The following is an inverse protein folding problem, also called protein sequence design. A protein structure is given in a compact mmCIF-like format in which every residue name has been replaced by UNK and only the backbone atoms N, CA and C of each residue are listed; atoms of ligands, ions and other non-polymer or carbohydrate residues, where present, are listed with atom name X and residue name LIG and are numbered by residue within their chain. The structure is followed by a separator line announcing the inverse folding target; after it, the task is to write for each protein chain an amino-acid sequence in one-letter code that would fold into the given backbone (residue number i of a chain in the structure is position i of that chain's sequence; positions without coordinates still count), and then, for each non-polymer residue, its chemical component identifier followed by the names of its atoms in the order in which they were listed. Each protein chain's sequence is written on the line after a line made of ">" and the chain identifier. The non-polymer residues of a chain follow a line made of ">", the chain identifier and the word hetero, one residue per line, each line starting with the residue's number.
data_IF_643236047843
#
_entry.id   IF_643236047843
#
_cell.length_a   1.000
_cell.length_b   1.000
_cell.length_c   1.000
_cell.angle_alpha   90.00
_cell.angle_beta   90.00
_cell.angle_gamma   90.00
#
_symmetry.space_group_name_H-M   'P 1'
#
loop_
_entity.id
_entity.type
_entity.pdbx_description
1 polymer ?
#
# COMPACT_ATOMS: atom_id res chain seq x y z
N UNK A 1 -7.48 -8.13 1.55
CA UNK A 1 -6.25 -8.84 1.21
C UNK A 1 -4.96 -8.25 2.44
N UNK A 2 -4.05 -9.03 2.44
CA UNK A 2 -3.27 -9.28 3.55
C UNK A 2 -1.43 -9.22 2.80
N UNK A 3 -0.72 -8.48 3.35
CA UNK A 3 0.89 -8.01 2.80
C UNK A 3 1.15 -8.44 4.34
N UNK A 4 3.09 -9.30 3.88
CA UNK A 4 3.90 -9.31 5.20
C UNK A 4 4.74 -9.36 4.79
N UNK A 5 6.16 -8.35 4.93
CA UNK A 5 7.08 -7.92 4.38
C UNK A 5 8.44 -7.73 5.18
N UNK A 6 8.82 -8.80 5.70
CA UNK A 6 10.21 -8.74 6.39
C UNK A 6 11.25 -8.24 6.22
N UNK A 7 12.08 -7.20 6.91
CA UNK A 7 13.27 -6.62 6.18
C UNK A 7 13.15 -5.13 4.56
N UNK A 8 11.38 -4.92 4.66
CA UNK A 8 11.11 -4.41 3.45
C UNK A 8 11.82 -2.98 3.30
N UNK A 9 12.47 -2.18 4.62
CA UNK A 9 13.99 -1.46 4.41
C UNK A 9 14.55 -1.45 5.19
N UNK A 10 15.69 -0.43 5.49
CA UNK A 10 16.84 -0.86 6.36
C UNK A 10 17.55 0.40 6.48
N UNK A 11 17.19 1.36 8.17
CA UNK A 11 17.57 2.34 7.91
C UNK A 11 18.35 2.54 8.79
N UNK A 12 19.15 3.80 9.55
CA UNK A 12 20.01 3.81 10.29
C UNK A 12 18.72 3.83 11.45
N UNK A 13 19.13 3.83 13.05
CA UNK A 13 18.80 3.80 13.93
C UNK A 13 17.92 4.73 14.47
N UNK A 14 18.48 6.18 13.99
CA UNK A 14 18.30 7.41 14.73
C UNK A 14 16.90 7.63 13.69
N UNK A 15 17.26 7.28 12.34
CA UNK A 15 15.79 7.46 12.05
C UNK A 15 14.53 6.88 12.14
N UNK A 16 14.73 6.00 12.58
CA UNK A 16 13.27 5.25 13.06
C UNK A 16 12.60 6.08 14.52
N UNK A 17 13.46 6.85 15.39
CA UNK A 17 13.19 7.25 16.83
C UNK A 17 13.69 6.05 17.61
N UNK A 18 14.49 5.23 17.13
CA UNK A 18 15.34 4.62 17.84
C UNK A 18 16.13 5.48 19.29
N UNK A 19 15.89 5.02 20.69
CA UNK A 19 16.14 5.78 21.86
C UNK A 19 17.65 5.72 22.18
N UNK A 20 18.16 4.10 21.67
CA UNK A 20 19.40 3.53 21.84
C UNK A 20 20.59 3.59 21.09
N UNK A 21 21.50 4.25 21.12
CA UNK A 21 22.55 4.92 20.41
C UNK A 21 23.36 3.43 19.93
N UNK A 22 22.87 2.16 19.16
CA UNK A 22 23.56 1.41 18.37
C UNK A 22 23.72 1.72 17.39
N UNK A 23 24.86 1.89 16.65
CA UNK A 23 25.62 2.32 15.07
C UNK A 23 25.36 1.18 14.29
N UNK A 24 24.07 0.58 14.39
CA UNK A 24 23.80 -0.36 13.35
C UNK A 24 22.81 0.21 12.11
N UNK A 25 22.32 -0.85 11.22
CA UNK A 25 21.19 -0.50 10.64
C UNK A 25 20.20 -1.15 11.24
N UNK A 26 18.65 -0.81 11.56
CA UNK A 26 17.45 -1.39 12.07
C UNK A 26 16.83 -1.93 10.75
N UNK A 27 16.43 -3.36 10.43
CA UNK A 27 15.25 -3.66 9.71
C UNK A 27 14.12 -3.38 10.62
N UNK A 28 13.84 -3.69 9.00
CA UNK A 28 11.69 -2.88 9.47
C UNK A 28 11.05 -3.76 8.51
N UNK A 29 9.75 -4.38 9.25
CA UNK A 29 9.19 -5.57 8.97
C UNK A 29 8.04 -4.40 8.42
N UNK A 30 7.12 -4.77 7.10
CA UNK A 30 5.49 -3.93 7.33
C UNK A 30 4.51 -4.73 7.24
N UNK A 31 3.45 -4.84 8.15
CA UNK A 31 2.29 -5.70 7.87
C UNK A 31 1.20 -5.11 7.59
N UNK A 32 0.22 -5.89 6.87
CA UNK A 32 -0.62 -4.95 6.17
C UNK A 32 -2.07 -5.44 6.03
N UNK A 33 -3.29 -4.98 6.48
CA UNK A 33 -4.05 -6.10 6.45
C UNK A 33 -5.14 -4.28 5.42
N UNK A 34 -5.93 -4.95 4.31
CA UNK A 34 -6.70 -3.96 3.37
C UNK A 34 -8.19 -4.92 3.64
N UNK A 35 -9.06 -4.39 4.01
CA UNK A 35 -10.87 -4.68 3.56
C UNK A 35 -11.19 -3.90 2.74
N UNK A 36 -11.68 -4.70 1.18
CA UNK A 36 -11.99 -4.36 0.03
C UNK A 36 -13.51 -4.03 0.20
N UNK A 37 -13.94 -3.17 -0.47
CA UNK A 37 -15.60 -3.11 -0.36
C UNK A 37 -15.89 -2.56 -1.80
N UNK A 38 -17.21 -3.06 -2.52
CA UNK A 38 -17.51 -2.71 -3.66
C UNK A 38 -17.13 -3.70 -4.72
N UNK A 39 -15.31 -4.07 -4.52
CA UNK A 39 -14.48 -5.20 -5.05
C UNK A 39 -13.39 -5.39 -4.00
N UNK A 40 -12.46 -5.86 -5.25
CA UNK A 40 -10.92 -6.48 -4.29
C UNK A 40 -10.05 -5.77 -5.02
N UNK A 41 -10.58 -5.05 -6.38
CA UNK A 41 -9.41 -4.28 -7.06
C UNK A 41 -8.02 -3.20 -6.55
N UNK A 42 -9.18 -2.85 -5.70
CA UNK A 42 -8.54 -1.74 -4.81
C UNK A 42 -7.61 -2.41 -3.52
N UNK A 43 -8.23 -3.07 -2.75
CA UNK A 43 -7.74 -4.04 -1.96
C UNK A 43 -6.33 -4.86 -2.09
N UNK A 44 -6.34 -5.68 -3.62
CA UNK A 44 -5.26 -5.98 -3.97
C UNK A 44 -4.32 -4.84 -4.66
N UNK A 45 -4.57 -3.54 -5.39
CA UNK A 45 -3.61 -2.96 -5.58
C UNK A 45 -2.94 -2.18 -3.80
N UNK A 46 -3.23 -1.68 -2.76
CA UNK A 46 -3.30 -1.62 -1.76
C UNK A 46 -2.23 -2.65 -1.50
N UNK A 47 -1.96 -3.73 -1.19
CA UNK A 47 -1.75 -5.03 -1.24
C UNK A 47 0.09 -5.18 -2.11
N UNK A 48 0.06 -4.55 -3.39
CA UNK A 48 1.17 -4.57 -3.94
C UNK A 48 1.84 -2.81 -4.34
N UNK A 49 0.59 -2.06 -4.10
CA UNK A 49 1.69 -1.10 -4.22
C UNK A 49 2.04 -0.49 -2.71
N UNK A 50 1.54 -0.69 -2.00
CA UNK A 50 1.16 0.24 -0.91
C UNK A 50 2.35 0.65 0.12
N UNK A 51 3.46 -0.35 -0.02
CA UNK A 51 4.57 -0.96 0.53
C UNK A 51 5.96 -0.36 -0.34
N UNK A 52 6.04 -0.33 -1.42
CA UNK A 52 6.96 0.72 -2.50
C UNK A 52 6.38 1.77 -2.07
N UNK A 53 4.94 2.31 -2.13
CA UNK A 53 4.56 3.84 -2.01
C UNK A 53 5.32 4.33 -0.72
N UNK A 54 5.10 3.91 0.43
CA UNK A 54 5.93 4.45 1.87
C UNK A 54 7.38 4.16 1.87
N UNK A 55 8.11 3.45 1.14
CA UNK A 55 9.52 3.31 1.43
C UNK A 55 9.46 4.82 0.27
N UNK A 56 9.29 5.02 -0.93
CA UNK A 56 9.46 6.12 -1.46
C UNK A 56 9.38 7.54 -0.30
N UNK A 57 8.13 7.47 -0.12
CA UNK A 57 7.55 8.73 1.03
C UNK A 57 8.59 9.16 2.45
N UNK A 58 9.24 7.72 2.80
CA UNK A 58 10.14 7.88 4.13
C UNK A 58 11.80 8.21 3.64
N UNK A 59 12.00 8.11 1.98
CA UNK A 59 12.98 7.89 1.75
C UNK A 59 13.56 9.92 1.29
N UNK A 60 11.87 9.92 0.68
CA UNK A 60 11.92 11.49 0.20
C UNK A 60 12.02 12.86 2.00
N UNK A 61 10.82 12.21 2.99
CA UNK A 61 11.09 12.80 4.02
C UNK A 61 12.74 12.79 4.84
N UNK A 62 13.69 11.43 4.56
CA UNK A 62 14.68 11.49 5.02
C UNK A 62 15.53 12.41 4.61
N UNK A 63 15.43 12.64 3.25
CA UNK A 63 16.61 13.58 2.46
C UNK A 63 16.17 14.67 2.49
N UNK A 64 15.01 15.26 3.17
CA UNK A 64 14.81 16.58 2.89
C UNK A 64 14.94 17.86 4.24
N UNK A 65 15.52 16.62 5.34
CA UNK A 65 15.87 17.04 6.44
C UNK A 65 15.82 18.40 7.46
N UNK A 66 15.89 18.12 8.73
CA UNK A 66 15.40 18.63 9.82
C UNK A 66 15.32 20.38 9.59
N UNK A 67 14.30 20.88 9.62
CA UNK A 67 13.90 22.33 9.46
C UNK A 67 13.84 22.62 11.01
N UNK A 68 14.26 22.45 12.04
CA UNK A 68 14.23 22.55 13.67
C UNK A 68 14.29 21.54 14.22
N UNK A 69 15.12 21.67 15.73
CA UNK A 69 15.37 20.95 16.56
C UNK A 69 14.04 21.07 17.40
N UNK A 70 13.26 20.19 17.42
CA UNK A 70 12.02 19.92 18.19
C UNK A 70 11.75 18.79 18.30
N UNK A 71 12.04 17.91 19.97
CA UNK A 71 11.71 16.13 20.60
C UNK A 71 10.33 15.70 19.87
N UNK A 72 9.62 16.36 18.88
CA UNK A 72 8.88 15.28 18.07
C UNK A 72 8.88 15.25 16.41
N UNK A 73 9.68 15.42 15.89
CA UNK A 73 10.82 15.16 14.67
C UNK A 73 10.30 13.80 13.86
N UNK A 74 10.67 12.73 14.40
CA UNK A 74 10.38 11.62 14.13
C UNK A 74 8.98 11.40 13.96
N UNK A 75 8.41 11.86 14.80
CA UNK A 75 6.24 11.27 15.01
C UNK A 75 6.02 12.10 13.96
N UNK A 76 6.46 13.30 13.72
CA UNK A 76 6.06 14.29 12.33
C UNK A 76 6.33 13.69 10.99
N UNK A 77 7.54 13.61 10.69
CA UNK A 77 8.15 12.68 9.52
C UNK A 77 7.04 11.08 9.46
N UNK A 78 7.08 10.20 10.02
CA UNK A 78 6.31 9.06 10.11
C UNK A 78 5.06 9.45 9.59
N UNK A 79 4.44 10.50 10.72
CA UNK A 79 3.05 10.78 9.88
C UNK A 79 2.65 11.34 8.62
N UNK A 80 3.54 12.48 8.01
CA UNK A 80 4.11 12.82 6.97
C UNK A 80 4.12 11.37 6.00
N UNK A 81 4.69 10.86 6.07
CA UNK A 81 5.12 9.72 5.14
C UNK A 81 3.71 9.07 4.84
N UNK A 82 3.07 8.68 5.99
CA UNK A 82 2.29 7.74 6.10
C UNK A 82 0.92 8.66 5.02
N UNK A 83 0.49 9.69 5.82
CA UNK A 83 -0.47 10.71 4.88
C UNK A 83 0.11 10.48 3.35
N UNK A 84 1.09 11.33 3.38
CA UNK A 84 1.88 11.49 1.73
C UNK A 84 1.60 9.77 1.18
N UNK A 85 1.80 8.80 1.45
CA UNK A 85 1.72 7.31 0.68
C UNK A 85 -0.64 7.29 0.03
N UNK A 86 -0.48 6.84 1.90
CA UNK A 86 -1.72 7.21 1.58
C UNK A 86 -2.43 8.03 0.26
N UNK A 87 -2.55 9.23 0.43
CA UNK A 87 -2.82 9.88 -1.10
C UNK A 87 -2.19 9.87 -2.13
N UNK A 88 -1.12 9.20 -2.42
CA UNK A 88 -0.14 8.66 -3.60
C UNK A 88 -0.61 7.79 -4.19
N UNK A 89 -1.24 6.41 -3.05
CA UNK A 89 -1.96 5.21 -3.79
C UNK A 89 -3.68 5.61 -3.89
N UNK A 90 -3.81 5.93 -3.08
CA UNK A 90 -5.65 6.94 -3.46
C UNK A 90 -5.47 7.87 -4.83
N UNK A 91 -4.49 8.82 -5.14
CA UNK A 91 -4.37 9.01 -6.53
C UNK A 91 -3.59 8.47 -7.76
N UNK A 92 -3.15 7.81 -7.65
CA UNK A 92 -3.08 6.42 -8.81
C UNK A 92 -4.24 5.47 -8.94
N UNK A 93 -4.87 5.21 -7.72
CA UNK A 93 -6.66 3.90 -7.96
C UNK A 93 -7.20 5.13 -8.69
N UNK A 94 -7.11 6.29 -8.28
CA UNK A 94 -8.17 7.41 -8.65
C UNK A 94 -8.05 7.82 -10.67
N UNK A 95 -6.62 7.69 -11.10
CA UNK A 95 -6.13 7.67 -12.50
C UNK A 95 -6.32 6.31 -12.89
N UNK A 96 -6.11 5.24 -12.73
CA UNK A 96 -6.41 4.30 -13.53
C UNK A 96 -8.06 3.94 -13.79
N UNK A 97 -7.55 4.40 -16.02
CA UNK A 97 -8.60 3.88 -16.29
C UNK A 97 -8.92 2.67 -16.01
N UNK A 98 -9.86 1.85 -16.28
CA UNK A 98 -10.62 0.30 -15.87
C UNK A 98 -10.40 -0.63 -16.77
N UNK A 99 -9.19 -0.20 -17.43
CA UNK A 99 -8.60 -1.45 -18.24
C UNK A 99 -7.82 -2.28 -17.90
N UNK A 100 -6.65 -1.95 -16.95
CA UNK A 100 -5.86 -2.49 -16.78
C UNK A 100 -5.96 -3.39 -15.42
N UNK A 101 -6.95 -3.36 -14.82
CA UNK A 101 -7.40 -3.91 -13.37
C UNK A 101 -7.71 -5.95 -13.93
N UNK A 102 -7.80 -5.91 -14.76
CA UNK A 102 -7.83 -7.61 -15.57
C UNK A 102 -7.22 -8.33 -14.54
N UNK A 103 -7.49 -8.99 -13.88
CA UNK A 103 -6.33 -10.84 -13.63
C UNK A 103 -6.18 -11.26 -14.84
N UNK A 104 -5.30 -11.24 -15.42
CA UNK A 104 -4.98 -12.63 -16.99
C UNK A 104 -5.00 -13.77 -15.78
N UNK A 105 -5.55 -14.61 -16.54
CA UNK A 105 -5.68 -16.23 -16.10
C UNK A 105 -5.26 -16.46 -17.43
N UNK A 106 -3.98 -17.20 -17.02
CA UNK A 106 -3.16 -17.96 -17.80
C UNK A 106 -4.09 -19.41 -17.81
N UNK A 107 -4.74 -19.33 -19.20
CA UNK A 107 -5.21 -20.56 -20.07
C UNK A 107 -5.93 -20.39 -21.32
N UNK A 108 -4.03 -21.19 -22.26
CA UNK A 108 -3.96 -21.41 -23.03
C UNK A 108 -4.63 -22.43 -24.04
N UNK A 109 -5.54 -21.82 -25.19
CA UNK A 109 -6.03 -22.75 -26.18
C UNK A 109 -6.25 -22.21 -26.86
N UNK A 110 -5.60 -22.96 -28.64
CA UNK A 110 -5.52 -22.61 -29.86
C UNK A 110 -6.80 -22.70 -30.34
N UNK A 111 -6.79 -21.42 -31.22
CA UNK A 111 -7.65 -21.09 -32.99
C UNK A 111 -9.06 -21.65 -33.01
N UNK A 112 -9.69 -21.10 -33.59
CA UNK A 112 -10.90 -21.45 -34.57
C UNK A 112 -12.22 -20.79 -34.88
N UNK A 113 -12.33 -20.51 -36.42
CA UNK A 113 -13.77 -19.75 -36.51
C UNK A 113 -15.17 -20.00 -36.19
N UNK A 114 -16.19 -19.49 -35.98
CA UNK A 114 -17.35 -19.67 -36.09
C UNK A 114 -18.34 -18.76 -35.28
N UNK A 115 -19.58 -17.95 -35.69
CA UNK A 115 -20.31 -17.30 -35.07
C UNK A 115 -21.07 -18.35 -35.00
N UNK A 116 -21.76 -17.88 -33.32
CA UNK A 116 -23.73 -17.79 -33.30
C UNK A 116 -24.07 -18.01 -31.69
N UNK A 117 -25.09 -17.18 -31.51
CA UNK A 117 -26.12 -17.15 -30.53
C UNK A 117 -26.23 -17.69 -29.19
N UNK A 118 -26.58 -16.85 -28.28
CA UNK A 118 -27.06 -17.41 -26.62
C UNK A 118 -26.45 -17.99 -26.10
N UNK A 119 -25.90 -17.19 -25.12
CA UNK A 119 -26.11 -17.12 -23.36
C UNK A 119 -25.60 -16.08 -22.67
N UNK A 120 -25.66 -14.63 -22.52
CA UNK A 120 -25.38 -13.82 -22.05
C UNK A 120 -25.61 -13.88 -20.55
N UNK A 121 -24.84 -14.49 -20.01
CA UNK A 121 -24.86 -14.51 -18.04
C UNK A 121 -24.64 -13.36 -18.00
N UNK A 122 -25.57 -12.75 -17.28
CA UNK A 122 -25.16 -11.46 -16.99
C UNK A 122 -24.48 -11.72 -15.84
N UNK A 123 -23.11 -10.90 -16.02
CA UNK A 123 -22.15 -10.90 -14.94
C UNK A 123 -23.04 -10.22 -13.91
N UNK A 124 -22.75 -10.24 -12.79
CA UNK A 124 -23.20 -9.07 -11.89
C UNK A 124 -22.75 -7.71 -11.98
N UNK A 125 -23.62 -7.12 -11.81
CA UNK A 125 -23.57 -5.26 -12.08
C UNK A 125 -21.81 -5.00 -11.17
N UNK A 126 -20.99 -5.02 -11.95
CA UNK A 126 -20.14 -4.43 -11.31
C UNK A 126 -20.24 -3.10 -10.49
N UNK A 127 -19.94 -2.47 -9.43
CA UNK A 127 -20.38 -1.80 -8.50
C UNK A 127 -19.65 -0.17 -9.51
N UNK A 128 -20.16 0.80 -9.33
CA UNK A 128 -19.46 1.56 -10.41
C UNK A 128 -18.60 2.12 -9.79
N UNK A 129 -17.37 2.37 -10.98
CA UNK A 129 -16.12 2.35 -10.52
C UNK A 129 -15.67 3.25 -9.13
N UNK A 130 -16.69 4.01 -8.99
CA UNK A 130 -16.27 5.32 -7.85
C UNK A 130 -17.12 4.85 -6.23
N UNK A 131 -17.44 3.23 -6.44
CA UNK A 131 -17.72 2.94 -5.47
C UNK A 131 -17.39 1.37 -5.15
N UNK A 132 -16.04 1.34 -5.18
CA UNK A 132 -15.44 0.81 -5.17
C UNK A 132 -13.87 0.72 -4.31
N UNK A 133 -13.59 0.67 -2.94
CA UNK A 133 -12.26 1.16 -2.17
C UNK A 133 -11.44 -0.26 -1.09
N UNK A 134 -11.22 0.89 0.15
CA UNK A 134 -10.91 -0.88 0.65
C UNK A 134 -10.52 0.61 2.06
N UNK A 135 -10.20 -0.41 2.91
CA UNK A 135 -9.70 -0.06 4.17
C UNK A 135 -8.58 -0.04 3.95
N UNK A 136 -7.32 0.30 4.82
CA UNK A 136 -6.00 0.17 5.33
C UNK A 136 -5.23 0.32 6.78
N UNK A 137 -4.74 -0.97 6.82
CA UNK A 137 -4.13 -0.57 8.43
C UNK A 137 -2.66 -1.55 8.23
N UNK A 138 -1.42 -0.59 8.27
CA UNK A 138 -0.82 -0.96 8.55
C UNK A 138 0.78 -0.52 9.53
N UNK A 139 1.52 -1.71 10.11
CA UNK A 139 2.24 -1.95 10.92
C UNK A 139 3.73 -2.10 10.86
N UNK A 140 4.23 -1.07 10.68
CA UNK A 140 5.66 -1.28 10.53
C UNK A 140 6.59 -1.55 11.73
N UNK A 141 7.06 -2.44 12.27
CA UNK A 141 7.72 -3.49 13.28
C UNK A 141 9.12 -3.43 13.08
N UNK A 142 9.99 -2.33 13.87
CA UNK A 142 11.50 -2.99 13.89
C UNK A 142 11.84 -3.09 15.52
N UNK A 143 13.08 -3.11 15.76
CA UNK A 143 13.74 -3.70 17.09
C UNK A 143 13.32 -3.07 18.00
N UNK A 144 12.93 -2.05 18.19
CA UNK A 144 12.57 -1.10 19.42
C UNK A 144 11.33 -0.08 19.51
N UNK A 145 10.37 -0.56 18.18
CA UNK A 145 9.23 0.18 18.42
C UNK A 145 8.22 -0.21 17.12
N UNK A 146 6.91 0.09 17.33
CA UNK A 146 5.93 -0.60 16.37
C UNK A 146 5.52 0.87 16.22
N UNK A 147 5.39 1.04 14.83
CA UNK A 147 4.13 2.08 14.19
C UNK A 147 2.85 1.63 13.58
N UNK A 148 2.09 1.99 13.97
CA UNK A 148 0.49 1.75 13.43
C UNK A 148 0.34 3.17 12.41
N UNK A 149 -0.15 2.59 11.22
CA UNK A 149 -1.10 3.69 10.55
C UNK A 149 -2.36 2.85 10.43
N UNK A 150 -4.10 3.73 10.55
CA UNK A 150 -4.79 3.33 10.18
C UNK A 150 -5.61 4.12 8.94
N UNK A 151 -6.64 3.54 8.38
CA UNK A 151 -7.36 4.49 7.19
C UNK A 151 -8.74 3.74 7.02
N UNK A 152 -10.00 3.99 7.97
CA UNK A 152 -11.02 2.57 7.84
C UNK A 152 -11.38 2.35 9.06
N UNK A 153 -12.00 1.07 9.08
CA UNK A 153 -12.71 0.39 10.17
C UNK A 153 -12.27 -0.68 10.65
N UNK A 154 -10.80 -1.28 10.33
CA UNK A 154 -10.49 -2.54 9.92
C UNK A 154 -10.06 -2.89 11.58
#
# INVERSE_FOLDING_TARGET
>A
AVTALPGFLSVASETVGDLESSSGKSALHLFGVYDGHGGSEVANFCKERLHGALIEELEAEMREGDRGEDECSWQRQWERAFVACFNKVDAEIGGVEPRNLRCENAAVEVGGRGNDESSARAAPEAAPADAVGSTAVVAVVGSSQIIVSNCGDS
#
